data_IF_975311624958
#
_entry.id   IF_975311624958
#
_cell.length_a   1.000
_cell.length_b   1.000
_cell.length_c   1.000
_cell.angle_alpha   90.00
_cell.angle_beta   90.00
_cell.angle_gamma   90.00
#
_symmetry.space_group_name_H-M   'P 1'
#
loop_
_entity.id
_entity.type
_entity.pdbx_description
1 polymer ?
#
# COMPACT_ATOMS: atom_id res chain seq x y z
N UNK A 1 -21.38 -5.09 29.96
CA UNK A 1 -20.39 -5.49 29.13
C UNK A 1 -19.77 -4.13 28.54
N UNK A 2 -19.13 -2.72 28.93
CA UNK A 2 -18.94 -2.03 28.35
C UNK A 2 -17.93 -2.40 26.90
N UNK A 3 -18.72 -1.82 25.71
CA UNK A 3 -18.12 -1.95 24.38
C UNK A 3 -17.44 -0.55 23.92
N UNK A 4 -16.55 -0.62 23.63
CA UNK A 4 -15.37 0.48 22.99
C UNK A 4 -15.87 0.80 21.54
N UNK A 5 -16.19 2.06 21.27
CA UNK A 5 -16.23 2.33 19.80
C UNK A 5 -15.52 3.01 19.52
N UNK A 6 -14.76 2.46 18.19
CA UNK A 6 -13.20 3.18 17.46
C UNK A 6 -14.39 4.18 16.21
N UNK A 7 -13.64 4.89 16.37
CA UNK A 7 -14.35 5.85 14.56
C UNK A 7 -13.14 6.23 14.08
N UNK A 8 -13.51 5.74 12.80
CA UNK A 8 -12.02 5.73 11.57
C UNK A 8 -12.81 7.17 10.68
N UNK A 9 -12.21 7.78 10.13
CA UNK A 9 -12.92 8.65 9.30
C UNK A 9 -11.77 8.91 8.44
N UNK A 10 -11.59 8.11 7.47
CA UNK A 10 -10.52 8.37 6.37
C UNK A 10 -11.07 8.78 4.86
N UNK A 11 -10.77 10.41 4.59
CA UNK A 11 -11.60 10.53 3.26
C UNK A 11 -13.62 10.94 3.17
N UNK A 12 -14.03 9.99 2.91
CA UNK A 12 -15.16 10.19 2.04
C UNK A 12 -15.92 8.83 3.23
N UNK A 13 -14.77 8.02 3.79
CA UNK A 13 -15.26 6.38 4.18
C UNK A 13 -15.07 7.04 5.63
N UNK A 14 -16.25 6.13 6.29
CA UNK A 14 -16.17 6.46 7.85
C UNK A 14 -16.96 4.88 8.83
N UNK A 15 -15.84 4.85 9.01
CA UNK A 15 -15.86 2.73 9.70
C UNK A 15 -16.22 3.14 11.03
N UNK A 16 -16.46 2.19 11.73
CA UNK A 16 -17.35 2.01 13.09
C UNK A 16 -16.80 0.58 13.78
N UNK A 17 -15.93 0.83 14.44
CA UNK A 17 -15.46 -0.52 15.03
C UNK A 17 -16.14 -0.66 16.64
N UNK A 18 -16.83 -2.11 16.95
CA UNK A 18 -17.20 -2.24 17.85
C UNK A 18 -16.29 -3.56 19.09
N UNK A 19 -15.52 -2.77 19.82
CA UNK A 19 -14.61 -3.54 20.49
C UNK A 19 -15.54 -4.03 21.77
N UNK A 20 -15.07 -5.52 21.78
CA UNK A 20 -15.92 -5.68 22.95
C UNK A 20 -15.27 -6.24 24.30
N UNK A 21 -14.55 -5.04 24.88
CA UNK A 21 -13.40 -5.29 25.75
C UNK A 21 -13.66 -6.27 26.55
N UNK A 22 -12.71 -7.62 27.32
CA UNK A 22 -13.09 -8.56 28.04
C UNK A 22 -13.72 -7.38 30.00
N UNK A 23 -14.31 -8.23 30.50
CA UNK A 23 -14.01 -7.78 31.78
C UNK A 23 -12.73 -7.41 32.18
N UNK A 24 -12.21 -6.58 32.33
CA UNK A 24 -10.62 -6.44 33.06
C UNK A 24 -11.02 -6.42 34.53
N UNK A 25 -10.77 -7.49 35.29
CA UNK A 25 -10.66 -7.29 36.61
C UNK A 25 -11.78 -8.84 36.79
N UNK A 26 -12.53 -9.68 35.87
CA UNK A 26 -12.81 -11.11 35.99
C UNK A 26 -11.57 -11.94 36.25
N UNK A 27 -11.28 -12.12 37.80
CA UNK A 27 -10.27 -12.96 38.06
C UNK A 27 -11.06 -14.75 37.40
N UNK A 28 -10.75 -14.65 36.31
CA UNK A 28 -11.43 -16.52 35.88
C UNK A 28 -10.62 -17.42 36.16
N UNK A 29 -10.79 -18.11 36.86
CA UNK A 29 -10.27 -19.57 36.89
C UNK A 29 -9.93 -20.13 35.49
N UNK A 30 -9.35 -19.64 34.78
CA UNK A 30 -8.63 -19.92 33.26
C UNK A 30 -7.59 -19.81 33.31
N UNK A 31 -6.59 -21.03 32.94
CA UNK A 31 -5.37 -20.80 32.64
C UNK A 31 -5.11 -19.84 31.73
N UNK A 32 -3.51 -19.74 31.17
CA UNK A 32 -3.01 -18.67 31.13
C UNK A 32 -3.36 -18.54 29.26
N UNK A 33 -3.57 -17.30 28.74
CA UNK A 33 -4.13 -17.45 27.48
C UNK A 33 -3.58 -18.11 26.53
N UNK A 34 -4.08 -19.01 25.83
CA UNK A 34 -3.37 -19.88 24.94
C UNK A 34 -2.78 -19.40 24.13
N UNK A 35 -1.22 -19.68 24.16
CA UNK A 35 -0.53 -18.71 23.15
C UNK A 35 -1.03 -18.62 21.20
N UNK A 36 -1.74 -17.60 21.01
CA UNK A 36 -1.66 -17.72 19.62
C UNK A 36 -0.86 -18.28 18.78
N UNK A 37 -1.20 -19.33 17.54
CA UNK A 37 -0.11 -20.17 16.70
C UNK A 37 0.38 -18.67 16.55
N UNK A 38 1.58 -19.19 15.80
CA UNK A 38 2.68 -17.95 15.38
C UNK A 38 2.03 -17.88 13.62
N UNK A 39 1.24 -18.60 13.42
CA UNK A 39 0.32 -18.05 12.06
C UNK A 39 -0.97 -17.49 12.33
N UNK A 40 -1.61 -17.37 13.07
CA UNK A 40 -2.77 -16.99 13.66
C UNK A 40 -2.21 -15.08 13.82
N UNK A 41 -1.05 -14.88 14.63
CA UNK A 41 -0.77 -13.87 14.72
C UNK A 41 -0.61 -13.28 13.34
N UNK A 42 0.94 -13.97 12.70
CA UNK A 42 1.21 -13.56 11.14
C UNK A 42 -0.16 -12.85 10.55
N UNK A 43 -1.62 -13.81 10.37
CA UNK A 43 -2.94 -13.55 9.54
C UNK A 43 -3.40 -12.01 10.68
N UNK A 44 -3.22 -11.87 11.70
CA UNK A 44 -3.86 -11.11 12.45
C UNK A 44 -2.73 -9.59 12.11
N UNK A 45 -1.41 -9.29 12.02
CA UNK A 45 -0.55 -8.61 11.22
C UNK A 45 -0.88 -8.32 10.34
N UNK A 46 -1.06 -9.18 9.24
CA UNK A 46 -1.58 -9.01 7.38
C UNK A 46 -2.71 -8.18 7.93
N UNK A 47 -3.77 -8.49 7.92
CA UNK A 47 -5.36 -7.54 8.42
C UNK A 47 -4.76 -6.71 8.33
N UNK A 48 -4.24 -5.92 10.14
CA UNK A 48 -4.12 -4.55 10.53
C UNK A 48 -3.09 -3.88 9.33
N UNK A 49 -2.76 -4.46 8.38
CA UNK A 49 -1.73 -3.89 7.88
C UNK A 49 -2.41 -3.58 6.50
N UNK A 50 -3.39 -4.42 5.99
CA UNK A 50 -4.21 -3.79 4.93
C UNK A 50 -5.13 -2.77 5.55
N UNK A 51 -5.82 -3.01 6.57
CA UNK A 51 -7.02 -1.80 7.26
C UNK A 51 -5.86 -0.43 7.27
N UNK A 52 -4.82 -0.62 7.83
CA UNK A 52 -4.21 0.02 8.05
C UNK A 52 -3.63 1.17 6.36
N UNK A 53 -3.37 0.54 5.56
CA UNK A 53 -3.61 1.14 3.74
C UNK A 53 -4.56 1.62 3.22
N UNK A 54 -5.73 0.87 3.73
CA UNK A 54 -6.53 1.15 3.12
C UNK A 54 -7.56 2.48 3.38
N UNK A 55 -7.34 2.63 5.09
CA UNK A 55 -7.51 3.46 5.09
C UNK A 55 -6.69 5.05 4.74
N UNK A 56 -5.31 4.61 4.95
CA UNK A 56 -4.47 5.60 4.17
C UNK A 56 -5.13 5.93 2.71
N UNK A 57 -5.01 4.62 1.80
CA UNK A 57 -5.92 5.17 0.52
C UNK A 57 -7.13 6.19 0.55
N UNK A 58 -7.75 5.82 1.23
CA UNK A 58 -9.58 6.66 1.18
C UNK A 58 -9.09 8.01 1.98
N UNK A 59 -7.86 8.24 2.70
CA UNK A 59 -8.16 9.74 3.07
C UNK A 59 -7.13 10.14 2.08
N UNK A 60 -6.13 9.52 0.79
CA UNK A 60 -5.66 10.24 -0.05
C UNK A 60 -5.84 10.44 -1.21
N UNK A 61 -7.25 9.29 -1.73
CA UNK A 61 -7.24 9.36 -3.23
C UNK A 61 -8.42 9.10 -3.42
N UNK A 62 -8.78 9.60 -4.77
CA UNK A 62 -10.08 9.52 -5.19
C UNK A 62 -10.25 9.07 -6.81
N UNK A 63 -11.35 8.29 -6.69
CA UNK A 63 -11.97 7.57 -7.87
C UNK A 63 -12.16 9.24 -9.08
N UNK A 64 -11.60 8.37 -10.86
CA UNK A 64 -11.82 9.22 -11.39
C UNK A 64 -10.30 10.08 -12.08
N UNK A 65 -9.22 10.60 -11.02
CA UNK A 65 -8.41 11.18 -11.49
C UNK A 65 -7.15 10.34 -11.25
N UNK A 66 -7.28 9.52 -10.06
CA UNK A 66 -5.90 8.69 -9.46
C UNK A 66 -5.79 7.20 -9.69
N UNK A 67 -5.03 6.75 -10.31
CA UNK A 67 -4.93 5.35 -10.64
C UNK A 67 -3.80 4.99 -10.01
N UNK A 68 -3.84 3.53 -10.58
CA UNK A 68 -3.13 1.65 -9.95
C UNK A 68 -2.40 1.93 -11.47
N UNK A 69 -0.99 2.19 -10.66
CA UNK A 69 0.02 1.56 -11.80
C UNK A 69 1.19 0.43 -11.66
N UNK A 70 1.01 -0.12 -12.90
CA UNK A 70 1.80 -1.20 -12.94
C UNK A 70 3.30 -0.85 -13.69
N UNK A 71 4.60 -0.42 -13.03
CA UNK A 71 5.21 0.04 -13.41
C UNK A 71 6.54 -1.52 -14.16
N UNK A 72 6.80 -2.04 -15.36
CA UNK A 72 7.60 -2.97 -15.37
C UNK A 72 8.61 -3.00 -16.29
N UNK A 73 9.61 -3.43 -16.35
CA UNK A 73 10.61 -4.00 -17.40
C UNK A 73 10.64 -4.97 -18.39
N UNK A 74 11.24 -4.75 -19.56
CA UNK A 74 11.28 -5.64 -20.27
C UNK A 74 12.48 -7.06 -19.63
N UNK A 75 12.12 -7.85 -20.49
CA UNK A 75 13.23 -8.83 -19.19
C UNK A 75 14.79 -8.93 -19.49
N UNK A 76 14.75 -8.23 -20.98
CA UNK A 76 16.69 -7.63 -21.06
C UNK A 76 17.17 -6.46 -20.45
N UNK A 77 16.26 -5.42 -19.72
CA UNK A 77 16.50 -4.27 -19.12
C UNK A 77 15.95 -4.02 -17.60
N UNK A 78 15.58 -5.59 -17.16
CA UNK A 78 15.01 -5.73 -15.69
C UNK A 78 15.93 -5.39 -15.20
N UNK A 79 16.59 -4.58 -13.39
CA UNK A 79 16.90 -4.57 -12.81
C UNK A 79 17.72 -5.98 -12.67
N UNK A 80 19.31 -6.46 -12.21
CA UNK A 80 19.88 -7.42 -11.65
C UNK A 80 19.25 -7.30 -10.06
N UNK A 81 18.89 -6.94 -9.02
CA UNK A 81 18.43 -6.91 -7.73
C UNK A 81 17.57 -5.27 -7.43
N UNK A 82 17.10 -5.87 -6.04
CA UNK A 82 16.07 -4.89 -5.05
C UNK A 82 16.81 -3.52 -4.96
N UNK A 83 18.00 -3.35 -4.74
CA UNK A 83 19.11 -2.17 -4.53
C UNK A 83 19.07 -0.88 -6.45
N UNK A 84 19.08 -2.02 -7.40
CA UNK A 84 18.86 -1.64 -8.57
C UNK A 84 17.38 -0.84 -9.05
N UNK A 85 16.40 -1.92 -8.21
CA UNK A 85 15.23 -1.45 -8.52
C UNK A 85 14.74 -0.51 -7.96
N UNK A 86 15.47 -0.42 -6.51
CA UNK A 86 14.94 1.24 -5.40
C UNK A 86 15.59 2.33 -6.60
N UNK A 87 16.72 2.27 -6.80
CA UNK A 87 17.43 3.41 -7.31
C UNK A 87 16.52 3.73 -8.95
N UNK A 88 16.37 2.94 -9.91
CA UNK A 88 15.39 3.62 -10.91
C UNK A 88 14.41 3.99 -10.96
N UNK A 89 13.39 3.23 -9.71
CA UNK A 89 11.74 3.82 -9.02
C UNK A 89 12.55 5.25 -8.23
N UNK A 90 13.22 5.55 -7.93
CA UNK A 90 13.68 6.83 -6.86
C UNK A 90 14.07 8.00 -8.08
N UNK A 91 15.06 7.52 -9.33
CA UNK A 91 14.99 8.46 -10.54
C UNK A 91 13.61 8.90 -10.92
N UNK A 92 12.64 7.75 -11.10
CA UNK A 92 11.52 7.90 -12.07
C UNK A 92 10.10 8.90 -11.53
N UNK A 93 10.15 8.93 -9.82
CA UNK A 93 9.78 9.55 -8.94
C UNK A 93 10.57 10.82 -8.71
N UNK A 94 11.30 11.42 -8.58
CA UNK A 94 11.81 12.59 -9.08
C UNK A 94 11.60 13.64 -10.24
N UNK A 95 12.10 12.40 -11.30
CA UNK A 95 11.36 13.14 -12.81
C UNK A 95 9.86 13.38 -12.78
N UNK A 96 8.52 12.30 -11.90
CA UNK A 96 7.81 12.72 -11.85
C UNK A 96 7.24 14.19 -10.75
N UNK A 97 7.59 13.87 -9.78
CA UNK A 97 7.75 15.09 -9.23
C UNK A 97 8.28 16.58 -9.80
N UNK A 98 8.55 16.86 -10.21
CA UNK A 98 9.44 17.79 -11.13
C UNK A 98 8.72 18.22 -12.09
N UNK A 99 7.61 16.71 -12.87
CA UNK A 99 6.72 17.33 -13.77
C UNK A 99 5.29 17.71 -12.62
N UNK A 100 4.77 17.22 -11.72
CA UNK A 100 3.94 17.72 -11.08
C UNK A 100 4.30 19.05 -10.21
N UNK A 101 5.14 19.29 -10.09
CA UNK A 101 5.80 20.84 -8.99
C UNK A 101 5.24 21.52 -10.78
N UNK A 102 5.89 21.47 -12.01
CA UNK A 102 5.96 22.45 -12.71
C UNK A 102 4.28 22.81 -13.02
N UNK A 103 3.34 21.99 -13.53
CA UNK A 103 2.29 21.74 -13.73
C UNK A 103 1.12 22.68 -12.19
N UNK A 104 1.74 22.84 -10.80
CA UNK A 104 1.25 23.48 -10.00
C UNK A 104 0.36 22.19 -8.93
N UNK A 105 0.78 20.78 -9.56
CA UNK A 105 -0.07 19.93 -8.86
C UNK A 105 0.94 19.37 -7.42
N UNK A 106 -0.18 18.60 -6.98
CA UNK A 106 0.96 17.64 -5.60
C UNK A 106 1.09 16.17 -5.94
N UNK A 107 2.17 15.93 -6.09
CA UNK A 107 2.32 14.44 -6.45
C UNK A 107 2.02 13.84 -4.89
N UNK A 108 1.02 12.95 -4.93
CA UNK A 108 0.39 11.71 -3.81
C UNK A 108 0.67 10.19 -4.56
N UNK A 109 1.86 9.68 -3.34
CA UNK A 109 1.38 8.14 -3.82
C UNK A 109 1.69 7.26 -2.84
N UNK A 110 1.20 5.67 -3.35
CA UNK A 110 1.52 5.00 -2.20
C UNK A 110 2.48 3.51 -3.26
N UNK A 111 3.77 3.07 -2.91
CA UNK A 111 4.37 2.55 -3.70
C UNK A 111 4.53 1.15 -3.48
N UNK A 112 4.62 0.09 -3.73
CA UNK A 112 4.77 -1.63 -3.89
C UNK A 112 5.75 -2.19 -4.77
N UNK A 113 7.01 -2.81 -4.20
CA UNK A 113 7.63 -3.55 -5.37
C UNK A 113 7.35 -4.76 -4.80
N UNK A 114 7.61 -5.27 -6.25
CA UNK A 114 7.62 -7.16 -6.60
C UNK A 114 8.46 -7.58 -7.29
N UNK A 115 8.87 -8.76 -6.70
CA UNK A 115 10.08 -9.52 -7.29
C UNK A 115 8.89 -11.04 -7.08
N UNK A 116 8.92 -11.46 -8.46
CA UNK A 116 8.01 -12.27 -8.86
C UNK A 116 8.82 -13.73 -8.85
N UNK A 117 8.29 -15.14 -8.51
CA UNK A 117 9.24 -15.94 -8.62
C UNK A 117 10.04 -16.68 -9.25
N UNK A 118 9.56 -16.18 -10.79
CA UNK A 118 10.69 -16.21 -11.89
C UNK A 118 11.70 -14.96 -11.87
N UNK A 119 11.72 -14.10 -10.57
CA UNK A 119 12.84 -12.93 -10.96
C UNK A 119 12.41 -12.04 -11.77
N UNK A 120 10.82 -11.93 -12.07
CA UNK A 120 10.40 -10.38 -13.00
C UNK A 120 10.06 -9.62 -11.76
N UNK A 121 10.51 -8.39 -12.09
CA UNK A 121 10.71 -6.93 -11.18
C UNK A 121 9.13 -6.03 -11.65
N UNK A 122 8.31 -5.48 -10.64
CA UNK A 122 7.54 -4.48 -11.07
C UNK A 122 7.18 -3.71 -9.72
N UNK A 123 6.72 -2.53 -9.63
CA UNK A 123 6.65 -1.01 -8.91
C UNK A 123 4.61 -1.25 -9.15
N UNK A 124 4.33 -1.28 -8.19
CA UNK A 124 2.62 -1.17 -8.28
C UNK A 124 2.60 0.20 -7.51
N UNK A 125 2.01 1.13 -8.01
CA UNK A 125 2.16 2.59 -7.53
C UNK A 125 0.68 2.92 -7.55
N UNK A 126 0.03 3.10 -6.61
CA UNK A 126 -1.75 4.22 -6.55
C UNK A 126 -0.72 5.73 -6.59
N UNK A 127 -0.81 6.57 -7.48
CA UNK A 127 -0.68 7.49 -7.92
C UNK A 127 -1.62 8.69 -7.72
N UNK A 128 -1.88 9.81 -7.31
CA UNK A 128 -2.59 11.36 -7.86
C UNK A 128 -2.91 11.92 -8.75
N UNK A 129 -3.78 12.02 -9.41
CA UNK A 129 -3.67 13.16 -10.54
C UNK A 129 -2.61 12.65 -11.76
N UNK A 130 -3.37 11.08 -12.00
CA UNK A 130 -2.31 10.31 -13.08
C UNK A 130 -2.68 10.63 -14.63
N UNK A 131 -1.26 11.17 -15.28
CA UNK A 131 -1.77 11.48 -16.54
C UNK A 131 -0.96 10.18 -17.33
N UNK A 132 -1.35 9.38 -17.83
CA UNK A 132 -1.13 8.54 -18.85
C UNK A 132 0.69 8.87 -19.85
N UNK A 133 0.21 9.81 -20.39
CA UNK A 133 1.14 10.80 -20.99
C UNK A 133 3.00 10.94 -20.06
N UNK A 134 2.67 11.83 -19.21
CA UNK A 134 3.86 12.31 -18.26
C UNK A 134 4.41 11.06 -17.22
N UNK A 135 3.36 10.00 -17.21
CA UNK A 135 4.26 8.94 -16.61
C UNK A 135 5.05 7.89 -17.74
N UNK A 136 4.37 7.46 -18.70
CA UNK A 136 5.59 7.44 -20.27
C UNK A 136 6.28 8.13 -19.91
N UNK A 137 6.60 9.09 -19.95
CA UNK A 137 7.62 9.86 -20.25
C UNK A 137 8.82 10.16 -19.35
N UNK A 138 8.48 10.20 -18.14
CA UNK A 138 9.47 9.85 -17.01
C UNK A 138 9.10 8.35 -16.45
N UNK A 139 9.34 7.44 -17.00
CA UNK A 139 9.45 5.98 -16.64
C UNK A 139 10.82 5.85 -18.04
N UNK A 140 11.41 4.87 -17.71
CA UNK A 140 12.61 3.91 -18.59
C UNK A 140 12.13 3.96 -20.24
N UNK A 141 12.67 4.56 -21.13
CA UNK A 141 11.64 4.57 -22.05
C UNK A 141 11.76 2.92 -23.15
N UNK A 142 10.24 2.46 -23.57
CA UNK A 142 10.34 1.24 -23.93
C UNK A 142 10.00 0.11 -23.07
N UNK A 143 10.04 0.91 -21.66
CA UNK A 143 9.31 -0.43 -20.62
C UNK A 143 7.95 -0.16 -20.84
N UNK A 144 7.38 -1.11 -19.54
CA UNK A 144 6.14 -1.04 -20.22
C UNK A 144 5.20 -0.38 -18.50
N UNK A 145 3.88 0.49 -18.85
CA UNK A 145 3.07 1.10 -18.12
C UNK A 145 1.87 0.23 -18.06
N UNK A 146 1.24 -0.13 -17.13
CA UNK A 146 0.13 -0.24 -17.08
C UNK A 146 -0.82 0.91 -15.80
N UNK A 147 -1.80 1.20 -16.11
CA UNK A 147 -2.42 2.37 -15.57
C UNK A 147 -4.03 2.06 -15.47
N UNK A 148 -4.40 1.82 -14.51
CA UNK A 148 -5.83 1.20 -14.35
C UNK A 148 -6.51 2.45 -13.44
N UNK A 149 -7.39 3.70 -13.76
CA UNK A 149 -8.06 4.22 -12.52
C UNK A 149 -8.44 3.88 -11.85
N UNK A 150 -8.52 4.70 -10.81
CA UNK A 150 -9.22 4.08 -9.53
C UNK A 150 -10.65 4.32 -9.55
N UNK A 151 -11.19 2.78 -9.25
CA UNK A 151 -13.11 2.43 -8.77
C UNK A 151 -12.62 2.24 -7.42
N UNK A 152 -13.24 3.31 -6.32
CA UNK A 152 -13.30 1.97 -5.12
C UNK A 152 -14.42 1.57 -4.67
N UNK A 153 -15.44 1.59 -6.03
CA UNK A 153 -17.23 1.30 -5.43
C UNK A 153 -16.94 1.50 -3.48
N UNK A 154 -16.82 2.84 -3.17
CA UNK A 154 -16.97 3.35 -1.79
C UNK A 154 -15.57 3.14 -0.94
N UNK A 155 -14.59 2.22 -1.21
CA UNK A 155 -13.39 1.98 -0.20
C UNK A 155 -12.70 0.68 -1.78
N UNK A 156 -11.11 1.24 -0.99
CA UNK A 156 -10.06 0.50 -1.63
C UNK A 156 -9.38 -0.67 -0.87
N UNK A 157 -10.71 -1.38 -0.51
CA UNK A 157 -10.07 -2.57 0.41
C UNK A 157 -9.31 -3.60 -0.21
N UNK A 158 -9.73 -3.66 -1.84
CA UNK A 158 -8.84 -4.83 -2.83
C UNK A 158 -7.42 -4.34 -3.34
N UNK A 159 -7.18 -3.07 -3.12
CA UNK A 159 -6.10 -2.18 -3.85
C UNK A 159 -5.34 -2.13 -2.72
N UNK A 160 -5.88 -2.46 -1.33
CA UNK A 160 -4.59 -2.07 -0.10
C UNK A 160 -4.25 -3.75 0.06
N UNK A 161 -5.45 -5.31 -0.12
CA UNK A 161 -4.88 -6.21 -0.19
C UNK A 161 -3.81 -6.47 -1.35
N UNK A 162 -4.07 -6.01 -2.47
CA UNK A 162 -3.30 -6.29 -3.68
C UNK A 162 -1.97 -5.71 -3.25
N UNK A 163 -1.61 -4.68 -2.81
CA UNK A 163 -0.45 -4.07 -2.36
C UNK A 163 0.39 -4.64 -1.66
N UNK A 164 -0.41 -5.10 0.05
CA UNK A 164 0.51 -6.26 0.77
C UNK A 164 0.80 -7.85 0.41
N UNK A 165 0.03 -8.00 -0.65
CA UNK A 165 0.18 -9.73 -1.04
C UNK A 165 1.52 -9.57 -1.53
N UNK A 166 1.57 -8.37 -2.73
CA UNK A 166 2.93 -8.18 -2.96
C UNK A 166 4.20 -7.94 -2.72
N UNK A 167 4.15 -7.05 -1.14
CA UNK A 167 4.99 -7.23 -0.52
C UNK A 167 5.67 -8.34 -0.17
N UNK A 168 4.40 -9.19 0.71
CA UNK A 168 4.64 -10.33 1.08
C UNK A 168 5.27 -11.32 0.39
N UNK A 169 4.96 -11.26 -0.75
CA UNK A 169 5.75 -12.45 -1.96
C UNK A 169 6.92 -11.99 -2.44
N UNK A 170 7.32 -10.59 -2.00
CA UNK A 170 8.85 -10.09 -2.06
C UNK A 170 9.79 -10.51 -1.19
N UNK A 171 8.88 -10.63 -0.21
CA UNK A 171 9.87 -10.61 1.01
C UNK A 171 9.82 -12.28 1.08
N UNK A 172 8.95 -13.45 0.42
CA UNK A 172 9.21 -14.76 0.41
C UNK A 172 10.37 -15.22 -0.84
N UNK A 173 9.92 -14.63 -1.77
CA UNK A 173 11.14 -14.47 -2.73
C UNK A 173 12.38 -14.20 -2.88
N UNK A 174 12.66 -13.58 -1.84
CA UNK A 174 14.03 -13.02 -1.41
C UNK A 174 14.41 -13.69 -0.24
N UNK A 175 13.62 -14.27 0.09
CA UNK A 175 13.77 -15.09 1.81
C UNK A 175 13.99 -13.54 3.23
N UNK A 176 14.11 -12.64 2.91
CA UNK A 176 13.94 -11.80 3.65
C UNK A 176 12.84 -11.63 4.38
N UNK A 177 13.30 -11.16 5.96
CA UNK A 177 12.23 -10.57 6.61
C UNK A 177 11.23 -9.47 6.13
N UNK A 178 9.93 -9.79 5.95
CA UNK A 178 9.15 -8.40 5.96
C UNK A 178 9.20 -7.39 6.80
N UNK A 179 10.16 -6.30 6.05
CA UNK A 179 10.25 -5.03 6.43
C UNK A 179 8.72 -4.12 5.99
N UNK A 180 8.95 -2.91 5.52
CA UNK A 180 8.14 -1.72 4.90
C UNK A 180 7.71 -2.45 3.65
N UNK A 181 6.17 -2.70 4.43
CA UNK A 181 5.36 -3.21 3.04
C UNK A 181 4.97 -2.02 1.71
N UNK A 182 4.88 -1.08 1.84
CA UNK A 182 4.61 0.01 0.97
C UNK A 182 5.91 1.26 1.18
N UNK A 183 5.91 1.98 0.42
CA UNK A 183 6.89 3.39 0.16
C UNK A 183 5.48 4.42 -0.13
N UNK A 184 5.07 5.45 1.14
CA UNK A 184 3.98 6.30 0.98
C UNK A 184 4.99 7.65 0.43
N UNK A 185 4.15 8.38 0.22
CA UNK A 185 5.32 10.11 -0.05
C UNK A 185 4.95 10.68 1.54
N UNK A 186 5.21 11.19 1.70
CA UNK A 186 5.58 12.34 2.61
C UNK A 186 4.05 12.95 3.19
N UNK A 187 3.67 13.52 2.21
CA UNK A 187 2.29 14.53 2.46
C UNK A 187 1.22 14.28 2.48
N UNK A 188 1.21 12.61 2.51
CA UNK A 188 -0.38 11.86 2.60
C UNK A 188 -0.58 12.36 4.23
N UNK A 189 -1.81 12.80 3.78
CA UNK A 189 -3.01 12.42 5.61
C UNK A 189 -3.05 10.94 5.98
N UNK A 190 -3.02 11.10 7.38
CA UNK A 190 -3.48 9.91 8.16
C UNK A 190 -5.04 10.41 8.50
N UNK A 191 -5.67 9.20 8.91
CA UNK A 191 -7.05 9.01 9.19
C UNK A 191 -7.50 9.46 10.60
N UNK A 192 -8.50 10.36 10.76
CA UNK A 192 -8.63 10.53 11.84
C UNK A 192 -9.43 9.41 12.90
N UNK A 193 -8.49 9.26 13.91
CA UNK A 193 -9.46 8.20 14.78
C UNK A 193 -9.68 8.61 15.96
N UNK A 194 -10.94 8.55 16.51
CA UNK A 194 -11.48 8.69 17.86
C UNK A 194 -12.21 7.70 18.45
#
# INVERSE_FOLDING_TARGET
MRGIEKIICAGKVMEVQRIIAPRYGARGRGGPPERESPESTKRAHIKRAEAKLRWKLNANFQDGTDALLTLSWKKADAPEDSAEMKKRFGNFRRRLKTRYQKAGKEMKYIATMEVGPRGSRHIHMVLSDADLQEIRECWEPGQIVNIVPLNSKGQYADIASYLVKYALRTAETEGTKVGQLYTPSRNLKDPKIT
#
